data_IF_241138770985
#
_entry.id   IF_241138770985
#
_cell.length_a   1.000
_cell.length_b   1.000
_cell.length_c   1.000
_cell.angle_alpha   90.00
_cell.angle_beta   90.00
_cell.angle_gamma   90.00
#
_symmetry.space_group_name_H-M   'P 1'
#
loop_
_entity.id
_entity.type
_entity.pdbx_description
1 polymer ?
#
# COMPACT_ATOMS: atom_id res chain seq x y z
N UNK A 1 20.79 -1.18 10.16
CA UNK A 1 20.52 -2.67 9.00
C UNK A 1 19.49 -3.27 9.19
N UNK A 2 18.39 -3.35 7.96
CA UNK A 2 17.05 -3.16 7.78
C UNK A 2 16.51 -4.31 8.64
N UNK A 3 15.13 -4.28 9.02
CA UNK A 3 14.57 -5.10 9.40
C UNK A 3 14.30 -6.24 8.46
N UNK A 4 14.48 -6.69 7.69
CA UNK A 4 14.01 -7.94 6.84
C UNK A 4 15.56 -8.24 6.22
N UNK A 5 17.00 -7.86 6.96
CA UNK A 5 17.74 -8.73 6.78
C UNK A 5 18.41 -9.30 8.15
N UNK A 6 17.92 -8.82 9.49
CA UNK A 6 18.04 -9.23 10.72
C UNK A 6 16.90 -9.84 10.98
N UNK A 7 15.32 -9.88 10.47
CA UNK A 7 14.59 -11.38 10.37
C UNK A 7 15.07 -12.71 9.42
N UNK A 8 15.76 -11.81 8.25
CA UNK A 8 16.36 -13.85 7.78
C UNK A 8 17.36 -13.92 8.27
N UNK A 9 18.08 -13.42 9.13
CA UNK A 9 19.35 -13.58 10.02
C UNK A 9 18.79 -14.80 11.39
N UNK A 10 17.97 -14.07 12.23
CA UNK A 10 17.45 -14.46 12.70
C UNK A 10 16.16 -15.94 12.14
N UNK A 11 15.93 -16.09 11.33
CA UNK A 11 14.82 -17.40 10.98
C UNK A 11 13.43 -16.67 11.47
N UNK A 12 13.24 -15.50 11.45
CA UNK A 12 11.93 -15.20 12.34
C UNK A 12 11.31 -14.43 10.60
N UNK A 13 9.76 -15.14 10.94
CA UNK A 13 8.75 -15.02 9.98
C UNK A 13 8.25 -13.17 10.11
N UNK A 14 8.02 -12.57 8.77
CA UNK A 14 7.61 -11.26 9.05
C UNK A 14 6.23 -10.93 8.36
N UNK A 15 5.69 -10.52 9.14
CA UNK A 15 4.35 -10.49 8.61
C UNK A 15 3.77 -8.97 8.67
N UNK A 16 3.39 -8.15 7.61
CA UNK A 16 3.26 -6.49 7.57
C UNK A 16 1.75 -6.24 7.99
N UNK A 17 1.98 -4.86 8.54
CA UNK A 17 0.39 -4.38 8.90
C UNK A 17 0.43 -2.86 8.76
N UNK A 18 -0.61 -2.46 7.52
CA UNK A 18 -0.85 -1.59 7.34
C UNK A 18 -2.33 -0.85 8.44
N UNK A 19 -3.34 -0.63 7.81
CA UNK A 19 -5.16 -0.54 8.19
C UNK A 19 -5.49 -1.64 9.05
N UNK A 20 -5.10 -2.80 9.50
CA UNK A 20 -5.30 -3.52 10.56
C UNK A 20 -6.96 -4.12 9.75
N UNK A 21 -7.36 -4.53 8.38
CA UNK A 21 -8.22 -4.95 7.82
C UNK A 21 -8.23 -6.08 7.43
N UNK A 22 -7.35 -6.74 7.60
CA UNK A 22 -7.39 -8.46 7.07
C UNK A 22 -8.19 -8.94 7.71
N UNK A 23 -9.40 -9.62 7.43
CA UNK A 23 -10.56 -10.54 7.87
C UNK A 23 -10.38 -11.16 8.76
N UNK A 24 -8.95 -11.90 8.21
CA UNK A 24 -8.54 -13.47 9.19
C UNK A 24 -7.60 -12.87 10.19
N UNK A 25 -7.10 -11.82 10.29
CA UNK A 25 -6.14 -11.31 11.36
C UNK A 25 -4.71 -11.61 10.62
N UNK A 26 -4.68 -12.40 9.89
CA UNK A 26 -3.35 -12.92 9.32
C UNK A 26 -2.04 -12.06 10.01
N UNK A 27 -2.16 -10.94 10.25
CA UNK A 27 -0.75 -10.05 10.80
C UNK A 27 -0.77 -10.26 11.27
N UNK A 28 -1.28 -10.59 12.80
CA UNK A 28 -1.51 -10.59 14.02
C UNK A 28 -1.31 -11.97 14.44
N UNK A 29 -1.57 -13.08 13.89
CA UNK A 29 -1.47 -14.28 13.93
C UNK A 29 -0.83 -15.15 12.80
N UNK A 30 -0.15 -16.13 13.47
CA UNK A 30 0.62 -17.08 12.52
C UNK A 30 -0.19 -18.38 12.73
N UNK A 31 -0.65 -19.28 11.87
CA UNK A 31 -0.49 -20.09 11.91
C UNK A 31 0.50 -21.33 12.37
N UNK A 32 0.43 -21.71 14.19
CA UNK A 32 1.45 -22.43 13.97
C UNK A 32 1.07 -23.91 14.30
N UNK A 33 1.57 -24.64 13.23
CA UNK A 33 1.71 -25.99 12.86
C UNK A 33 2.36 -26.99 13.75
N UNK A 34 2.56 -27.72 14.17
CA UNK A 34 3.61 -28.69 14.77
C UNK A 34 5.16 -28.66 14.34
N UNK A 35 5.04 -28.27 12.73
CA UNK A 35 6.40 -28.31 12.23
C UNK A 35 6.86 -26.87 12.79
N UNK A 36 5.97 -25.86 12.83
CA UNK A 36 6.30 -24.43 12.57
C UNK A 36 6.44 -23.48 13.99
N UNK A 37 7.02 -24.22 14.81
CA UNK A 37 7.32 -23.31 16.18
C UNK A 37 8.59 -21.82 15.55
N UNK A 38 8.11 -21.06 15.00
CA UNK A 38 8.93 -19.86 14.37
C UNK A 38 8.42 -18.75 15.00
N UNK A 39 9.04 -18.10 15.46
CA UNK A 39 9.01 -16.02 16.02
C UNK A 39 8.71 -15.66 14.51
N UNK A 40 7.94 -14.64 15.21
CA UNK A 40 7.46 -13.65 14.18
C UNK A 40 7.53 -12.51 14.63
N UNK A 41 7.97 -11.05 13.52
CA UNK A 41 7.50 -10.09 13.77
C UNK A 41 6.84 -9.39 12.43
N UNK A 42 6.38 -8.41 13.57
CA UNK A 42 5.44 -7.73 12.64
C UNK A 42 6.15 -6.52 12.86
N UNK A 43 5.89 -5.78 11.06
CA UNK A 43 6.55 -4.80 10.48
C UNK A 43 5.26 -3.81 10.19
N UNK A 44 5.08 -2.90 11.09
CA UNK A 44 3.91 -1.90 11.58
C UNK A 44 4.45 -0.54 10.53
N UNK A 45 3.41 -0.42 9.65
CA UNK A 45 3.59 0.66 8.50
C UNK A 45 3.16 1.74 9.17
N UNK A 46 2.20 2.24 10.37
CA UNK A 46 1.59 2.99 10.83
C UNK A 46 2.09 4.31 10.79
N UNK A 47 3.43 4.48 10.66
CA UNK A 47 4.56 5.78 10.67
C UNK A 47 4.89 5.94 9.30
N UNK A 48 4.71 5.47 8.41
CA UNK A 48 4.93 5.77 6.86
C UNK A 48 4.02 5.92 6.42
N UNK A 49 3.18 7.46 6.52
CA UNK A 49 2.15 8.01 6.50
C UNK A 49 1.82 8.99 5.27
N UNK A 50 3.01 9.16 4.58
CA UNK A 50 2.91 10.80 4.31
C UNK A 50 2.48 10.75 2.50
N UNK A 51 1.55 11.55 2.27
CA UNK A 51 1.02 11.99 0.83
C UNK A 51 1.56 12.97 0.46
N UNK A 52 2.05 12.88 -1.08
CA UNK A 52 2.53 13.87 -1.74
C UNK A 52 1.90 14.11 -2.80
N UNK A 53 1.62 15.44 -2.93
CA UNK A 53 0.54 15.18 -4.73
C UNK A 53 1.41 16.12 -5.70
N UNK A 54 1.63 15.70 -6.58
CA UNK A 54 2.27 16.34 -7.53
C UNK A 54 0.63 16.69 -8.80
N UNK A 55 0.64 17.99 -8.94
CA UNK A 55 -0.74 18.73 -9.56
C UNK A 55 -0.51 18.58 -11.12
N UNK A 56 1.01 18.41 -10.96
CA UNK A 56 1.30 18.65 -12.90
C UNK A 56 1.29 17.64 -13.53
N UNK A 57 1.79 16.60 -12.86
CA UNK A 57 1.05 15.47 -13.65
C UNK A 57 0.35 14.35 -13.20
N UNK A 58 -0.80 14.79 -11.93
CA UNK A 58 -1.88 14.83 -11.57
C UNK A 58 -2.17 12.99 -11.15
N UNK A 59 -0.83 13.55 -10.17
CA UNK A 59 -0.62 11.68 -9.23
C UNK A 59 0.07 11.88 -7.88
N UNK A 60 -0.29 11.46 -7.30
CA UNK A 60 0.44 11.35 -5.70
C UNK A 60 1.03 9.97 -5.26
N UNK A 61 1.87 10.24 -4.86
CA UNK A 61 2.40 9.75 -3.70
C UNK A 61 2.20 9.37 -2.30
N UNK A 62 1.83 7.64 -1.83
CA UNK A 62 1.33 7.31 -0.91
C UNK A 62 1.84 6.63 -0.21
N UNK A 63 2.09 6.87 1.16
CA UNK A 63 2.65 5.49 1.94
C UNK A 63 2.05 4.52 2.49
N UNK A 64 2.84 3.53 2.61
CA UNK A 64 2.16 1.98 2.65
C UNK A 64 0.98 2.02 4.02
N UNK A 65 1.14 3.27 4.72
CA UNK A 65 0.60 3.03 6.32
C UNK A 65 -0.47 3.96 6.19
N UNK A 66 -0.21 4.94 5.18
CA UNK A 66 -1.44 5.96 5.51
C UNK A 66 -3.00 5.26 5.11
N UNK A 67 -3.81 5.64 5.75
CA UNK A 67 -5.30 5.38 5.16
C UNK A 67 -5.94 5.84 4.33
N UNK A 68 -6.82 5.64 3.77
CA UNK A 68 -7.70 6.04 2.57
C UNK A 68 -8.12 7.04 3.14
N UNK A 69 -8.72 7.47 4.32
CA UNK A 69 -9.51 8.88 5.26
C UNK A 69 -8.27 9.62 4.36
N UNK A 70 -7.08 9.64 5.17
CA UNK A 70 -5.56 10.58 4.83
C UNK A 70 -5.91 11.17 3.13
N UNK A 71 -5.61 9.94 2.72
CA UNK A 71 -5.37 9.85 1.35
C UNK A 71 -6.03 10.70 0.58
N UNK A 72 -7.80 10.80 0.91
CA UNK A 72 -8.74 11.41 0.09
C UNK A 72 -8.81 12.84 0.36
N UNK A 73 -8.16 13.35 2.20
CA UNK A 73 -8.20 14.24 2.63
C UNK A 73 -7.42 15.23 1.50
N UNK A 74 -6.27 14.58 1.40
CA UNK A 74 -5.24 15.13 1.25
C UNK A 74 -4.91 15.52 -0.09
N UNK A 75 -5.42 14.40 -1.45
CA UNK A 75 -5.97 15.04 -2.51
C UNK A 75 -7.20 16.02 -2.56
N UNK A 76 -7.90 15.82 -1.68
CA UNK A 76 -9.18 16.91 -2.01
C UNK A 76 -8.36 18.26 -1.93
N UNK A 77 -7.61 18.39 -0.50
CA UNK A 77 -7.39 19.62 0.08
C UNK A 77 -6.14 19.83 -1.50
N UNK A 78 -5.49 19.24 -2.03
CA UNK A 78 -5.00 19.94 -3.06
C UNK A 78 -5.70 20.16 -4.01
N UNK A 79 -6.79 20.17 -4.44
CA UNK A 79 -7.84 20.67 -5.51
C UNK A 79 -8.29 21.96 -5.23
N UNK A 80 -7.79 22.64 -3.84
CA UNK A 80 -8.28 24.46 -3.85
C UNK A 80 -9.23 23.96 -3.02
N UNK A 81 -9.67 24.91 -2.20
CA UNK A 81 -10.75 24.98 -1.67
C UNK A 81 -12.43 26.01 -2.34
N UNK A 82 -12.06 26.26 -3.13
CA UNK A 82 -13.21 27.18 -3.79
C UNK A 82 -14.09 26.15 -4.87
N UNK A 83 -15.72 26.47 -4.38
CA UNK A 83 -16.82 26.49 -5.80
C UNK A 83 -16.16 26.60 -7.26
N UNK A 84 -14.95 27.33 -7.66
CA UNK A 84 -14.47 27.54 -8.86
C UNK A 84 -13.03 27.06 -8.96
N UNK A 85 -13.00 25.78 -8.56
CA UNK A 85 -11.17 25.45 -8.98
C UNK A 85 -11.95 24.33 -10.31
N UNK A 86 -11.44 24.42 -11.28
CA UNK A 86 -11.72 23.88 -12.22
C UNK A 86 -11.38 22.52 -12.54
N UNK A 87 -10.03 22.34 -11.93
CA UNK A 87 -9.47 20.48 -11.59
C UNK A 87 -10.27 19.67 -10.14
N UNK A 88 -10.50 18.72 -10.14
CA UNK A 88 -11.06 18.26 -9.13
C UNK A 88 -10.28 16.93 -8.84
N UNK A 89 -9.40 16.90 -8.22
CA UNK A 89 -8.60 15.01 -7.84
C UNK A 89 -9.76 14.38 -7.09
N UNK A 90 -8.97 13.35 -7.07
CA UNK A 90 -9.88 11.52 -6.54
C UNK A 90 -8.89 10.26 -6.53
N UNK A 91 -9.14 9.89 -6.04
CA UNK A 91 -9.08 8.32 -6.53
C UNK A 91 -9.82 7.05 -5.89
N UNK A 92 -9.78 6.19 -6.85
CA UNK A 92 -10.63 5.84 -6.84
C UNK A 92 -10.41 4.08 -5.94
N UNK A 93 -11.24 3.90 -5.02
CA UNK A 93 -10.83 3.33 -3.74
C UNK A 93 -12.22 2.95 -2.82
N UNK A 94 -11.95 2.39 -1.70
CA UNK A 94 -13.15 2.00 -1.02
C UNK A 94 -13.79 2.87 -0.05
N UNK A 95 -14.69 2.88 0.11
CA UNK A 95 -15.39 4.27 1.34
C UNK A 95 -14.95 3.95 2.71
N UNK A 96 -14.75 3.13 3.50
CA UNK A 96 -14.20 3.09 4.61
C UNK A 96 -12.74 3.94 5.02
N UNK A 97 -12.60 4.73 5.62
CA UNK A 97 -11.57 6.05 5.79
C UNK A 97 -10.58 5.38 6.57
N UNK A 98 -10.66 4.10 7.00
CA UNK A 98 -9.43 3.44 8.28
C UNK A 98 -8.62 2.30 7.45
N UNK A 99 -9.32 2.08 6.60
CA UNK A 99 -8.42 1.06 5.03
C UNK A 99 -6.81 0.99 5.19
N UNK A 100 -6.32 0.50 5.67
CA UNK A 100 -4.65 1.15 5.08
C UNK A 100 -4.38 1.00 3.26
N UNK A 101 -3.72 1.86 2.83
CA UNK A 101 -3.47 1.87 1.51
C UNK A 101 -2.84 0.91 0.82
N UNK A 102 -1.73 0.27 1.62
CA UNK A 102 -0.88 -1.00 1.67
C UNK A 102 -1.10 -2.35 1.01
N UNK A 103 -2.52 -2.77 2.34
CA UNK A 103 -2.77 -3.86 2.19
C UNK A 103 -4.48 -3.81 0.92
N UNK A 104 -4.88 -2.49 1.23
CA UNK A 104 -6.53 -1.71 0.26
C UNK A 104 -5.68 -2.34 -1.42
N UNK A 105 -4.65 -1.52 -1.75
CA UNK A 105 -4.39 -1.32 -3.37
C UNK A 105 -4.26 -2.88 -3.51
N UNK A 106 -2.86 -3.55 -2.60
CA UNK A 106 -2.34 -4.64 -2.97
C UNK A 106 -3.68 -5.95 -2.97
N UNK A 107 -4.67 -5.73 -2.79
CA UNK A 107 -6.01 -6.57 -2.52
C UNK A 107 -7.03 -5.67 -3.65
N UNK A 108 -6.56 -5.37 -4.60
CA UNK A 108 -7.22 -4.91 -5.54
C UNK A 108 -8.35 -3.40 -5.47
N UNK A 109 -8.74 -3.56 -4.53
CA UNK A 109 -9.62 -2.44 -3.98
C UNK A 109 -11.12 -1.10 -4.66
N UNK A 110 -11.73 -2.68 -4.68
CA UNK A 110 -13.38 -2.01 -5.19
C UNK A 110 -13.64 -0.80 -4.58
N UNK A 111 -14.54 0.02 -4.71
CA UNK A 111 -15.36 0.96 -4.37
C UNK A 111 -16.42 2.25 -4.79
N UNK A 112 -17.39 3.01 -4.68
CA UNK A 112 -17.79 4.13 -5.31
C UNK A 112 -17.63 4.63 -6.71
N UNK A 113 -16.60 4.61 -6.71
CA UNK A 113 -15.73 5.12 -8.43
C UNK A 113 -15.73 4.63 -9.19
N UNK A 114 -15.69 3.19 -8.57
CA UNK A 114 -15.51 1.62 -9.51
C UNK A 114 -15.82 1.05 -11.04
N UNK A 115 -17.15 1.71 -10.80
CA UNK A 115 -17.86 1.55 -12.31
C UNK A 115 -16.99 2.52 -13.30
N UNK A 116 -16.60 3.72 -12.90
CA UNK A 116 -16.28 4.79 -13.82
C UNK A 116 -14.44 4.55 -13.95
N UNK A 117 -14.00 4.40 -12.97
CA UNK A 117 -12.75 4.72 -13.02
C UNK A 117 -11.75 3.50 -13.19
N UNK A 118 -12.59 2.32 -12.10
CA UNK A 118 -11.87 0.83 -12.12
C UNK A 118 -11.45 1.17 -10.97
N UNK A 119 -10.82 -0.10 -9.93
CA UNK A 119 -10.73 -0.16 -8.91
C UNK A 119 -9.27 0.38 -8.59
N UNK A 120 -8.52 0.39 -7.33
CA UNK A 120 -7.75 1.43 -6.71
C UNK A 120 -6.57 0.59 -7.34
N UNK A 121 -6.44 -0.68 -7.53
CA UNK A 121 -5.28 -1.12 -8.20
C UNK A 121 -4.91 -0.44 -10.02
N UNK A 122 -5.87 -0.06 -10.60
CA UNK A 122 -5.88 0.06 -12.07
C UNK A 122 -5.51 1.42 -12.45
N UNK A 123 -5.54 2.11 -10.92
CA UNK A 123 -5.26 3.48 -10.97
C UNK A 123 -3.38 3.70 -10.09
N UNK A 124 -2.96 2.87 -10.48
CA UNK A 124 -1.54 2.52 -9.88
C UNK A 124 -0.32 2.73 -10.88
N UNK A 125 0.00 3.87 -10.94
CA UNK A 125 1.13 3.75 -12.22
C UNK A 125 2.40 3.39 -11.42
N UNK A 126 3.24 3.42 -10.12
CA UNK A 126 3.92 3.04 -9.22
C UNK A 126 4.50 2.55 -8.46
N UNK A 127 5.07 2.05 -8.03
CA UNK A 127 5.46 1.73 -6.75
C UNK A 127 7.00 1.18 -6.07
N UNK A 128 6.87 1.62 -4.80
CA UNK A 128 7.78 1.48 -4.33
C UNK A 128 8.09 0.44 -2.91
N UNK A 129 8.76 -0.82 -3.56
CA UNK A 129 8.70 -2.52 -2.73
C UNK A 129 10.28 -2.58 -2.56
N UNK A 130 9.88 -3.09 -0.85
CA UNK A 130 11.86 -3.25 -0.42
C UNK A 130 11.33 -5.04 -1.02
N UNK A 131 12.07 -5.93 -1.21
CA UNK A 131 12.99 -7.05 -1.55
C UNK A 131 13.11 -7.85 -0.17
N UNK A 132 13.19 -9.22 -0.81
CA UNK A 132 13.61 -10.06 0.17
C UNK A 132 15.64 -9.92 0.52
N UNK A 133 16.30 -8.68 -0.19
CA UNK A 133 17.12 -8.81 0.08
C UNK A 133 17.50 -7.53 0.94
N UNK A 134 15.99 -6.31 1.44
CA UNK A 134 15.98 -5.27 1.77
C UNK A 134 16.69 -3.84 0.58
N UNK A 135 16.82 -4.58 -0.19
CA UNK A 135 16.53 -3.45 -1.21
C UNK A 135 15.19 -2.23 -1.83
N UNK A 136 15.33 -1.13 -1.67
CA UNK A 136 14.04 -0.39 -2.39
C UNK A 136 14.16 -0.72 -3.88
N UNK A 137 13.27 -0.80 -4.57
CA UNK A 137 12.79 -1.07 -5.66
C UNK A 137 11.60 -0.84 -6.01
N UNK A 138 11.75 0.36 -7.52
CA UNK A 138 10.85 1.43 -8.44
C UNK A 138 10.57 0.01 -8.81
N UNK A 139 9.47 0.34 -9.85
CA UNK A 139 8.36 -0.37 -10.82
C UNK A 139 9.69 -0.75 -11.94
N UNK A 140 10.80 0.15 -12.21
CA UNK A 140 11.61 -1.10 -13.24
C UNK A 140 12.18 -1.78 -12.33
N UNK A 141 12.88 -1.62 -11.50
CA UNK A 141 14.09 -2.17 -10.67
C UNK A 141 13.13 -3.66 -10.12
N UNK A 142 11.84 -3.96 -9.97
CA UNK A 142 11.01 -4.80 -9.63
C UNK A 142 10.95 -6.18 -10.68
N UNK A 143 10.49 -4.90 -12.13
CA UNK A 143 10.36 -6.15 -13.26
C UNK A 143 8.73 -5.66 -13.24
N UNK A 144 8.29 -6.28 -14.57
CA UNK A 144 6.78 -5.81 -14.79
C UNK A 144 6.12 -7.21 -14.14
N UNK A 145 6.61 -8.07 -14.15
CA UNK A 145 5.57 -9.24 -13.31
C UNK A 145 5.61 -9.18 -12.09
N UNK A 146 6.44 -8.60 -11.50
CA UNK A 146 6.08 -8.27 -9.58
C UNK A 146 5.06 -7.30 -9.77
N UNK A 147 5.88 -6.02 -10.68
CA UNK A 147 4.80 -4.88 -10.49
C UNK A 147 3.20 -5.47 -10.61
N UNK A 148 2.64 -6.17 -11.83
CA UNK A 148 1.83 -6.67 -11.92
C UNK A 148 1.19 -7.54 -10.70
N UNK A 149 1.39 -8.34 -10.28
CA UNK A 149 1.38 -9.16 -9.15
C UNK A 149 1.43 -8.66 -8.09
N UNK A 150 2.00 -7.05 -7.29
CA UNK A 150 1.63 -6.34 -6.07
C UNK A 150 0.09 -5.48 -6.44
N UNK A 151 -0.23 -5.51 -7.77
CA UNK A 151 -1.41 -4.66 -7.29
C UNK A 151 -2.58 -5.46 -7.31
N UNK A 152 -2.69 -7.09 -7.28
CA UNK A 152 -3.97 -7.30 -6.88
C UNK A 152 -3.32 -8.93 -6.37
N UNK A 153 -2.23 -9.49 -6.24
CA UNK A 153 -1.74 -10.74 -5.62
C UNK A 153 -1.84 -11.19 -4.01
N UNK A 154 -2.24 -9.85 -3.41
CA UNK A 154 -2.33 -9.54 -1.94
C UNK A 154 -0.73 -9.08 -1.60
N UNK A 155 -0.70 -8.12 -0.53
CA UNK A 155 0.22 -7.57 0.24
C UNK A 155 0.96 -8.07 0.87
N UNK A 156 2.18 -8.36 0.66
CA UNK A 156 3.13 -9.34 2.11
C UNK A 156 3.73 -10.15 1.67
N UNK A 157 3.58 -10.94 0.30
CA UNK A 157 3.62 -11.73 -0.66
C UNK A 157 5.00 -11.64 -1.18
N UNK A 158 4.86 -10.94 -1.89
CA UNK A 158 6.67 -10.20 -3.04
C UNK A 158 7.28 -9.35 -2.36
N UNK A 159 6.77 -8.48 -1.17
CA UNK A 159 7.37 -7.99 -0.65
C UNK A 159 6.94 -6.90 0.11
N UNK A 160 7.60 -5.57 0.90
CA UNK A 160 6.84 -5.05 1.72
C UNK A 160 6.74 -3.74 0.66
N UNK A 161 5.56 -3.00 0.91
CA UNK A 161 4.96 -1.71 0.14
C UNK A 161 5.71 -1.42 0.70
N UNK A 162 6.39 0.14 0.08
CA UNK A 162 6.62 1.42 0.94
C UNK A 162 6.16 2.46 0.49
N UNK A 163 5.77 2.51 -0.57
CA UNK A 163 4.97 3.10 -1.11
C UNK A 163 4.16 3.30 -2.10
N UNK A 164 3.05 4.07 -3.12
CA UNK A 164 2.07 3.75 -3.96
C UNK A 164 2.45 5.09 -5.18
N UNK A 165 2.48 5.06 -6.20
CA UNK A 165 2.17 6.17 -6.53
C UNK A 165 1.00 6.21 -7.37
N UNK A 166 0.13 6.90 -7.27
CA UNK A 166 -1.61 6.75 -7.63
C UNK A 166 -1.62 7.82 -8.51
N UNK A 167 -2.78 7.40 -9.98
CA UNK A 167 -2.89 8.30 -10.50
C UNK A 167 -4.71 9.03 -10.43
N UNK A 168 -4.53 10.48 -9.76
CA UNK A 168 -5.58 11.34 -9.28
C UNK A 168 -6.98 12.32 -9.94
#
# INVERSE_FOLDING_TARGET
MSVVLCTRVAYCKITVRSGAHNYEGTYSSVVVTIVTAASFVIIDLMNLNQVTVDREFETAWVEGGTTLGETYYVIARASGSSSRSVHHYGFSARSCPILGVGGHNSGNGFGLLSRKYGVAADNVVDALLVDANGQLLDWKGMENDVFWAIKAGGGGVWGIIYAWKLEN
#
